data_IF_186522428829
#
_entry.id   IF_186522428829
#
_cell.length_a   1.000
_cell.length_b   1.000
_cell.length_c   1.000
_cell.angle_alpha   90.00
_cell.angle_beta   90.00
_cell.angle_gamma   90.00
#
_symmetry.space_group_name_H-M   'P 1'
#
loop_
_entity.id
_entity.type
_entity.pdbx_description
1 polymer ?
#
# COMPACT_ATOMS: atom_id res chain seq x y z
N UNK A 1 0.86 24.48 -22.61
CA UNK A 1 -0.74 24.54 -22.19
C UNK A 1 -0.51 25.15 -20.79
N UNK A 2 -1.46 26.47 -21.11
CA UNK A 2 -1.82 27.16 -19.91
C UNK A 2 -1.91 26.48 -18.88
N UNK A 3 -1.97 26.39 -17.58
CA UNK A 3 -2.16 25.50 -16.34
C UNK A 3 -3.83 25.49 -16.05
N UNK A 4 -4.54 25.80 -16.61
CA UNK A 4 -5.84 26.05 -16.24
C UNK A 4 -6.42 25.20 -17.69
N UNK A 5 -5.94 25.49 -18.72
CA UNK A 5 -6.52 24.13 -19.53
C UNK A 5 -6.04 23.04 -19.17
N UNK A 6 -4.59 22.67 -18.65
CA UNK A 6 -4.37 21.44 -18.18
C UNK A 6 -5.09 20.74 -17.50
N UNK A 7 -5.31 21.68 -16.12
CA UNK A 7 -6.44 21.42 -14.90
C UNK A 7 -7.75 20.67 -15.60
N UNK A 8 -8.48 21.62 -16.26
CA UNK A 8 -9.45 21.55 -16.93
C UNK A 8 -9.49 19.88 -17.45
N UNK A 9 -8.79 19.87 -18.66
CA UNK A 9 -8.39 18.66 -19.29
C UNK A 9 -8.18 17.24 -18.48
N UNK A 10 -7.15 17.58 -17.09
CA UNK A 10 -7.43 16.38 -16.15
C UNK A 10 -8.63 16.37 -15.26
N UNK A 11 -9.32 16.78 -15.00
CA UNK A 11 -10.50 17.68 -14.15
C UNK A 11 -11.42 16.78 -14.92
N UNK A 12 -11.65 16.29 -16.27
CA UNK A 12 -12.54 16.13 -17.39
C UNK A 12 -12.34 14.67 -17.57
N UNK A 13 -10.78 14.02 -17.18
CA UNK A 13 -10.74 12.57 -17.37
C UNK A 13 -10.77 11.92 -15.87
N UNK A 14 -10.51 12.97 -14.58
CA UNK A 14 -11.30 12.52 -13.44
C UNK A 14 -12.33 11.98 -13.64
N UNK A 15 -13.41 13.16 -13.81
CA UNK A 15 -15.10 12.88 -14.12
C UNK A 15 -15.26 11.58 -14.68
N UNK A 16 -14.39 11.53 -16.12
CA UNK A 16 -14.83 10.48 -17.10
C UNK A 16 -14.43 9.38 -16.24
N UNK A 17 -13.67 8.70 -15.75
CA UNK A 17 -12.44 7.72 -15.08
C UNK A 17 -13.24 7.30 -14.20
N UNK A 18 -12.91 8.21 -13.15
CA UNK A 18 -13.47 8.26 -11.31
C UNK A 18 -14.67 7.67 -11.28
N UNK A 19 -15.32 6.44 -11.87
CA UNK A 19 -16.65 5.69 -11.29
C UNK A 19 -16.31 4.67 -11.14
N UNK A 20 -17.86 4.05 -10.28
CA UNK A 20 -17.60 2.55 -9.91
C UNK A 20 -17.93 1.63 -10.99
N UNK A 21 -18.38 1.93 -12.04
CA UNK A 21 -18.40 1.03 -12.99
C UNK A 21 -17.01 0.33 -13.98
N UNK A 22 -16.09 0.96 -13.53
CA UNK A 22 -14.70 0.84 -13.59
C UNK A 22 -13.97 -0.03 -12.89
N UNK A 23 -14.51 -0.46 -11.50
CA UNK A 23 -14.04 -1.24 -10.00
C UNK A 23 -14.18 -2.37 -10.87
N UNK A 24 -15.09 -3.37 -11.02
CA UNK A 24 -15.37 -4.41 -11.63
C UNK A 24 -14.20 -4.96 -12.21
N UNK A 25 -13.50 -4.38 -13.31
CA UNK A 25 -12.34 -5.08 -14.08
C UNK A 25 -11.20 -4.23 -13.34
N UNK A 26 -11.17 -3.49 -12.70
CA UNK A 26 -10.05 -3.04 -12.03
C UNK A 26 -9.28 -3.78 -10.97
N UNK A 27 -8.17 -4.11 -10.74
CA UNK A 27 -7.51 -4.59 -9.48
C UNK A 27 -7.69 -4.02 -7.86
N UNK A 28 -8.05 -2.85 -8.09
CA UNK A 28 -9.48 -2.16 -7.02
C UNK A 28 -10.11 -2.89 -6.47
N UNK A 29 -11.24 -3.51 -7.61
CA UNK A 29 -12.08 -4.39 -6.88
C UNK A 29 -11.97 -5.74 -5.81
N UNK A 30 -10.38 -5.96 -5.47
CA UNK A 30 -9.97 -6.95 -4.56
C UNK A 30 -10.03 -6.26 -3.60
N UNK A 31 -9.81 -5.15 -3.19
CA UNK A 31 -10.15 -5.11 -1.46
C UNK A 31 -11.57 -4.42 -1.30
N UNK A 32 -12.69 -4.15 -2.52
CA UNK A 32 -13.70 -3.70 -2.32
C UNK A 32 -14.56 -5.05 -1.99
N UNK A 33 -13.94 -5.96 -1.81
CA UNK A 33 -14.69 -7.40 -1.30
C UNK A 33 -14.81 -7.10 0.33
N UNK A 34 -14.22 -6.77 1.05
CA UNK A 34 -13.93 -6.47 2.25
C UNK A 34 -14.03 -5.05 2.68
N UNK A 35 -14.58 -5.33 4.24
CA UNK A 35 -15.17 -3.80 5.01
C UNK A 35 -14.12 -3.47 6.07
N UNK A 36 -13.68 -4.67 6.45
CA UNK A 36 -12.97 -4.42 7.77
C UNK A 36 -11.72 -3.42 7.20
N UNK A 37 -10.77 -2.65 8.07
CA UNK A 37 -9.65 -1.66 7.28
C UNK A 37 -8.48 -2.80 6.79
N UNK A 38 -8.16 -3.64 7.69
CA UNK A 38 -6.85 -4.44 7.19
C UNK A 38 -6.97 -5.57 6.65
N UNK A 39 -8.17 -5.64 6.14
CA UNK A 39 -8.37 -6.66 5.40
C UNK A 39 -8.51 -5.84 3.85
N UNK A 40 -9.04 -4.80 3.81
CA UNK A 40 -8.87 -3.86 2.82
C UNK A 40 -7.71 -3.05 2.50
N UNK A 41 -6.41 -3.05 3.73
CA UNK A 41 -4.90 -2.84 3.44
C UNK A 41 -4.49 -4.13 2.63
N UNK A 42 -4.53 -5.11 3.66
CA UNK A 42 -3.59 -6.55 3.41
C UNK A 42 -4.53 -6.98 1.81
N UNK A 43 -5.58 -6.74 1.04
CA UNK A 43 -6.14 -7.18 0.03
C UNK A 43 -5.74 -6.52 -1.15
N UNK A 44 -5.86 -4.67 -0.92
CA UNK A 44 -5.05 -4.00 -1.47
C UNK A 44 -3.55 -3.52 -2.09
N UNK A 45 -2.77 -3.84 -0.76
CA UNK A 45 -1.62 -4.15 -0.75
C UNK A 45 -0.71 -5.40 -2.01
N UNK A 46 -1.61 -6.74 -1.94
CA UNK A 46 -1.36 -7.73 -2.53
C UNK A 46 -2.17 -7.43 -4.19
N UNK A 47 -3.08 -6.75 -4.40
CA UNK A 47 -3.62 -6.26 -5.58
C UNK A 47 -2.97 -5.58 -6.47
N UNK A 48 -2.10 -4.60 -5.63
CA UNK A 48 -1.18 -3.94 -6.26
C UNK A 48 0.10 -3.84 -6.54
N UNK A 49 0.32 -5.24 -5.77
CA UNK A 49 2.12 -5.61 -6.07
C UNK A 49 1.78 -6.99 -6.89
N UNK A 50 0.68 -7.17 -7.26
CA UNK A 50 0.56 -8.48 -8.23
C UNK A 50 0.00 -7.94 -9.62
N UNK A 51 0.11 -6.41 -9.60
CA UNK A 51 -0.62 -5.29 -11.02
C UNK A 51 0.45 -5.46 -11.77
N UNK A 52 0.66 -6.93 -12.57
CA UNK A 52 2.15 -6.52 -13.65
C UNK A 52 0.91 -7.75 -14.63
N UNK A 53 1.09 -7.71 -15.47
CA UNK A 53 0.57 -8.49 -16.86
C UNK A 53 -1.01 -7.91 -17.16
N UNK A 54 -1.80 -9.52 -17.16
CA UNK A 54 -2.86 -9.06 -17.69
C UNK A 54 -3.94 -8.86 -16.76
N UNK A 55 -4.46 -7.64 -16.93
CA UNK A 55 -5.91 -7.40 -15.71
C UNK A 55 -6.53 -8.69 -15.34
N UNK A 56 -7.52 -9.30 -16.45
CA UNK A 56 -8.29 -10.66 -15.65
C UNK A 56 -7.38 -11.51 -15.04
N UNK A 57 -5.85 -12.00 -15.02
CA UNK A 57 -4.92 -12.38 -14.33
C UNK A 57 -4.76 -12.28 -13.52
N UNK A 58 -4.41 -11.19 -13.04
CA UNK A 58 -4.32 -10.07 -11.94
C UNK A 58 -5.44 -11.11 -10.66
N UNK A 59 -6.78 -10.51 -11.47
CA UNK A 59 -8.19 -10.63 -10.32
C UNK A 59 -7.92 -11.69 -9.70
N UNK A 60 -7.81 -12.58 -10.77
CA UNK A 60 -8.09 -14.21 -10.44
C UNK A 60 -7.06 -14.31 -9.58
N UNK A 61 -6.02 -14.10 -9.39
CA UNK A 61 -4.78 -14.49 -8.78
C UNK A 61 -5.11 -13.93 -7.81
N UNK A 62 -5.28 -12.67 -7.45
CA UNK A 62 -5.48 -11.94 -6.03
C UNK A 62 -6.67 -12.88 -5.29
N UNK A 63 -7.91 -13.59 -6.10
CA UNK A 63 -8.78 -13.90 -5.90
C UNK A 63 -8.67 -15.16 -5.09
N UNK A 64 -7.49 -15.92 -5.59
CA UNK A 64 -7.17 -17.07 -5.29
C UNK A 64 -6.52 -17.06 -4.06
N UNK A 65 -5.62 -16.70 -4.26
CA UNK A 65 -4.91 -15.92 -2.90
C UNK A 65 -5.02 -15.56 -1.72
N UNK A 66 -6.70 -14.97 -1.46
CA UNK A 66 -7.20 -14.57 -0.50
C UNK A 66 -8.02 -15.73 -0.06
N UNK A 67 -8.72 -16.47 -1.43
CA UNK A 67 -9.07 -17.96 -1.10
C UNK A 67 -8.40 -18.65 -0.20
N UNK A 68 -7.04 -18.68 -0.54
CA UNK A 68 -6.09 -20.12 0.36
C UNK A 68 -5.78 -18.95 2.15
N UNK A 69 -6.61 -17.85 2.19
CA UNK A 69 -6.49 -17.34 3.80
C UNK A 69 -7.75 -17.16 4.24
N UNK A 70 -8.83 -17.81 3.30
CA UNK A 70 -10.13 -17.77 4.00
C UNK A 70 -11.12 -16.42 3.86
N UNK A 71 -10.62 -16.07 2.79
CA UNK A 71 -10.98 -14.45 2.82
C UNK A 71 -11.15 -13.75 4.20
N UNK A 72 -10.45 -14.22 4.66
CA UNK A 72 -9.90 -13.41 6.19
C UNK A 72 -8.40 -13.14 6.41
N UNK A 73 -7.78 -12.15 5.39
CA UNK A 73 -6.84 -12.09 5.07
C UNK A 73 -5.94 -11.47 6.96
N UNK A 74 -6.35 -10.64 7.66
CA UNK A 74 -5.64 -10.26 8.55
C UNK A 74 -5.55 -11.34 9.74
N UNK A 75 -6.69 -11.96 9.81
CA UNK A 75 -7.26 -12.76 10.65
C UNK A 75 -6.05 -14.15 10.41
N UNK A 76 -5.95 -14.73 9.26
CA UNK A 76 -5.20 -15.52 8.98
C UNK A 76 -3.88 -14.97 9.22
N UNK A 77 -3.20 -13.48 8.68
CA UNK A 77 -2.28 -13.21 9.02
C UNK A 77 -1.91 -13.27 10.44
N UNK A 78 -2.54 -13.19 11.06
CA UNK A 78 -2.29 -13.05 12.72
C UNK A 78 -2.39 -14.51 13.37
N UNK A 79 -3.19 -14.93 13.42
CA UNK A 79 -3.35 -16.37 13.96
C UNK A 79 -3.15 -17.96 13.11
N UNK A 80 -2.69 -17.54 11.64
CA UNK A 80 -1.78 -18.83 11.39
C UNK A 80 -1.32 -19.94 12.04
N UNK A 81 -1.29 -20.90 11.80
CA UNK A 81 -0.36 -22.18 12.12
C UNK A 81 0.39 -22.35 11.09
N UNK A 82 1.69 -23.51 11.27
CA UNK A 82 2.24 -23.45 10.34
C UNK A 82 1.77 -24.50 9.38
N UNK A 83 0.74 -25.18 9.63
CA UNK A 83 0.13 -25.89 9.03
C UNK A 83 -1.04 -25.59 7.64
N UNK A 84 -1.62 -24.18 8.44
CA UNK A 84 -1.98 -23.35 7.50
C UNK A 84 -1.82 -22.38 6.34
N UNK A 85 0.06 -22.15 6.36
CA UNK A 85 1.07 -21.86 5.59
C UNK A 85 1.17 -22.64 4.52
N UNK A 86 0.85 -24.09 4.67
CA UNK A 86 0.80 -25.31 3.55
C UNK A 86 0.29 -24.50 2.39
N UNK A 87 -0.90 -24.07 2.76
CA UNK A 87 -2.08 -23.68 1.58
C UNK A 87 -1.35 -22.40 1.00
N UNK A 88 -0.68 -21.83 1.11
CA UNK A 88 0.04 -20.82 0.93
C UNK A 88 1.22 -21.63 -0.85
N UNK A 89 1.97 -22.62 -0.31
CA UNK A 89 2.62 -22.89 -0.93
C UNK A 89 2.30 -23.46 -2.54
N UNK A 90 3.25 -23.20 -3.58
CA UNK A 90 2.99 -23.04 -4.97
C UNK A 90 2.09 -22.34 -5.06
N UNK A 91 1.54 -20.83 -4.34
CA UNK A 91 1.60 -20.17 -5.21
C UNK A 91 2.21 -19.37 -6.13
N UNK A 92 2.09 -18.83 -7.12
CA UNK A 92 2.82 -18.14 -8.29
C UNK A 92 1.96 -17.20 -8.85
N UNK A 93 2.20 -16.02 -9.33
CA UNK A 93 1.93 -15.35 -10.13
C UNK A 93 3.34 -14.39 -10.83
N UNK A 94 3.85 -14.78 -12.24
CA UNK A 94 4.67 -14.52 -12.74
C UNK A 94 5.87 -15.03 -11.91
N UNK A 95 7.02 -13.79 -11.30
CA UNK A 95 7.79 -13.67 -10.69
C UNK A 95 7.81 -14.01 -9.58
N UNK A 96 6.47 -13.51 -8.32
CA UNK A 96 5.93 -14.26 -7.73
C UNK A 96 5.57 -15.36 -7.18
N UNK A 97 6.02 -15.53 -5.93
CA UNK A 97 6.06 -17.03 -5.73
C UNK A 97 5.87 -17.25 -4.12
N UNK A 98 5.40 -18.42 -3.74
CA UNK A 98 5.50 -18.76 -2.42
C UNK A 98 6.60 -18.72 -1.34
N UNK A 99 7.67 -18.86 -1.98
CA UNK A 99 8.74 -17.97 -1.19
C UNK A 99 8.72 -16.45 -0.80
N UNK A 100 7.99 -15.55 -1.66
CA UNK A 100 7.89 -14.29 -1.43
C UNK A 100 7.09 -13.77 -0.97
N UNK A 101 5.38 -14.54 -1.29
CA UNK A 101 4.42 -14.94 -0.54
C UNK A 101 4.41 -15.05 1.26
N UNK A 102 5.06 -16.14 2.14
CA UNK A 102 5.39 -16.35 3.24
C UNK A 102 6.24 -15.09 3.55
N UNK A 103 7.21 -14.87 3.37
CA UNK A 103 7.83 -13.79 3.37
C UNK A 103 6.93 -12.75 3.93
N UNK A 104 6.12 -11.59 2.92
CA UNK A 104 5.14 -11.27 3.07
C UNK A 104 4.20 -11.35 4.03
N UNK A 105 3.60 -12.59 4.58
CA UNK A 105 2.93 -12.67 5.85
C UNK A 105 3.89 -12.70 6.47
N UNK A 106 5.23 -13.11 7.10
CA UNK A 106 5.62 -12.73 8.27
C UNK A 106 5.92 -11.40 8.81
N UNK A 107 5.96 -10.56 7.66
CA UNK A 107 6.25 -9.08 7.68
C UNK A 107 4.92 -8.90 8.28
N UNK A 108 3.55 -8.80 7.63
CA UNK A 108 2.52 -8.39 8.15
C UNK A 108 2.38 -8.65 9.44
N UNK A 109 2.45 -10.22 9.96
CA UNK A 109 2.54 -10.64 11.38
C UNK A 109 3.25 -9.59 12.38
N UNK A 110 4.32 -9.47 11.79
CA UNK A 110 4.89 -8.71 12.46
C UNK A 110 4.68 -7.23 12.51
N UNK A 111 3.88 -6.43 12.05
CA UNK A 111 3.41 -4.99 11.33
C UNK A 111 2.21 -5.03 12.54
N UNK A 112 1.20 -6.21 12.27
CA UNK A 112 0.16 -5.97 12.68
C UNK A 112 -0.30 -6.36 13.98
N UNK A 113 0.84 -7.48 14.74
CA UNK A 113 1.13 -7.06 16.01
C UNK A 113 1.76 -6.57 16.81
N UNK A 114 1.91 -4.96 16.46
CA UNK A 114 2.21 -3.85 16.80
C UNK A 114 1.63 -2.41 16.54
N UNK A 115 1.24 -2.63 15.30
CA UNK A 115 0.41 -1.29 14.63
C UNK A 115 -0.92 -1.74 14.35
N UNK A 116 -2.39 -1.27 14.58
CA UNK A 116 -3.34 -1.19 13.95
C UNK A 116 -3.57 -1.38 12.12
N UNK A 117 -2.66 -0.37 11.56
CA UNK A 117 -2.90 -0.04 10.50
C UNK A 117 -1.54 -0.33 9.41
N UNK A 118 -1.57 -0.78 8.36
CA UNK A 118 -0.48 -0.47 7.48
C UNK A 118 0.17 0.55 6.94
N UNK A 119 -0.70 1.92 7.59
CA UNK A 119 -0.92 3.24 7.40
C UNK A 119 1.07 3.06 8.07
N UNK A 120 1.04 2.79 9.06
CA UNK A 120 2.07 3.20 10.11
C UNK A 120 3.73 2.78 9.14
N UNK A 121 3.42 1.42 8.64
CA UNK A 121 4.81 0.91 7.50
C UNK A 121 5.42 1.93 6.84
N UNK A 122 4.45 3.43 6.26
CA UNK A 122 5.05 4.63 5.44
C UNK A 122 5.37 5.61 6.42
N UNK A 123 5.15 5.55 7.69
CA UNK A 123 5.60 7.13 8.15
C UNK A 123 6.98 6.53 8.92
N UNK A 124 8.61 7.59 8.87
CA UNK A 124 9.04 7.60 9.76
C UNK A 124 9.45 7.70 10.80
N UNK A 125 10.03 7.16 11.44
CA UNK A 125 10.01 7.12 12.88
C UNK A 125 10.43 8.49 13.12
N UNK A 126 11.19 9.43 12.33
CA UNK A 126 11.67 11.14 12.86
C UNK A 126 10.82 12.20 12.07
N UNK A 127 9.36 11.35 11.73
CA UNK A 127 8.27 12.42 10.82
C UNK A 127 7.14 13.11 11.92
N UNK A 128 7.52 12.85 13.27
CA UNK A 128 7.02 14.18 14.37
C UNK A 128 8.30 14.75 14.44
N UNK A 129 7.34 16.01 14.83
CA UNK A 129 8.87 17.36 15.08
C UNK A 129 9.62 16.47 16.49
N UNK A 130 10.26 16.66 16.53
CA UNK A 130 11.62 16.76 18.43
C UNK A 130 11.27 17.41 19.35
N UNK A 131 9.93 18.33 19.18
CA UNK A 131 8.81 19.09 20.13
C UNK A 131 8.44 18.12 21.61
N UNK A 132 8.12 16.93 20.89
CA UNK A 132 6.90 15.77 21.54
C UNK A 132 8.00 14.90 22.86
N UNK A 133 9.22 14.34 22.31
CA UNK A 133 9.79 13.35 22.58
C UNK A 133 10.97 13.86 23.79
N UNK A 134 11.08 15.31 24.41
CA UNK A 134 11.77 15.61 25.55
C UNK A 134 10.60 15.80 26.95
N UNK A 135 9.24 15.63 26.61
CA UNK A 135 8.52 15.82 27.66
C UNK A 135 7.58 14.06 27.86
N UNK A 136 8.36 12.87 27.46
CA UNK A 136 7.32 11.65 27.57
C UNK A 136 8.31 11.02 28.11
N UNK A 137 9.74 11.12 28.24
CA UNK A 137 10.66 10.50 29.14
C UNK A 137 10.60 9.88 30.87
N UNK A 138 9.45 10.46 31.04
CA UNK A 138 8.86 10.11 32.80
C UNK A 138 7.26 9.58 32.84
N UNK A 139 7.16 9.24 31.93
CA UNK A 139 5.54 8.41 31.85
C UNK A 139 5.62 7.21 31.76
N UNK A 140 4.76 6.34 32.53
CA UNK A 140 4.44 4.64 32.46
C UNK A 140 3.61 4.49 31.44
N UNK A 141 4.23 3.81 30.78
CA UNK A 141 3.91 3.04 29.45
C UNK A 141 2.62 3.07 29.11
N UNK A 142 1.55 3.43 27.89
CA UNK A 142 0.28 3.87 28.09
C UNK A 142 0.30 3.69 26.76
N UNK A 143 -0.39 2.65 26.16
CA UNK A 143 -1.13 1.86 25.07
C UNK A 143 -1.57 3.21 24.25
N UNK A 144 -0.70 3.32 23.06
CA UNK A 144 -0.57 4.37 22.10
C UNK A 144 -1.91 4.48 21.37
N UNK A 145 -2.89 4.34 21.35
CA UNK A 145 -4.09 4.02 20.64
C UNK A 145 -4.33 5.71 19.27
N UNK A 146 -3.45 6.84 19.72
CA UNK A 146 -4.17 7.89 18.74
C UNK A 146 -3.36 8.96 19.09
N UNK A 147 -1.88 8.71 18.72
CA UNK A 147 -0.70 10.04 18.56
C UNK A 147 -0.72 10.80 16.96
N UNK A 148 -1.78 9.92 16.28
CA UNK A 148 -1.97 11.20 14.70
C UNK A 148 -2.43 11.92 14.48
N UNK A 149 -3.83 12.29 16.06
CA UNK A 149 -4.47 13.52 15.65
C UNK A 149 -4.00 14.80 16.05
N UNK A 150 -2.65 14.67 16.15
CA UNK A 150 -2.03 16.31 16.26
C UNK A 150 -0.92 16.84 15.20
N UNK A 151 -0.97 15.78 13.82
CA UNK A 151 0.13 16.81 13.39
C UNK A 151 -0.47 17.03 12.15
N UNK A 152 -0.12 18.42 12.62
CA UNK A 152 -0.63 19.90 11.28
C UNK A 152 0.26 19.43 10.27
N UNK A 153 1.61 19.27 10.33
CA UNK A 153 2.07 19.19 9.00
C UNK A 153 3.28 17.72 9.59
N UNK A 154 3.46 16.99 8.49
CA UNK A 154 4.17 15.62 8.46
C UNK A 154 5.36 16.39 7.82
N UNK A 155 6.79 16.30 8.40
CA UNK A 155 7.96 16.90 8.00
C UNK A 155 8.91 16.30 7.19
N UNK A 156 7.97 15.29 6.31
CA UNK A 156 8.54 13.85 5.80
C UNK A 156 7.81 14.01 3.91
N UNK A 157 8.51 13.42 3.22
CA UNK A 157 7.76 13.73 1.63
C UNK A 157 7.62 12.40 1.28
N UNK A 158 7.05 12.18 0.44
CA UNK A 158 6.20 10.57 -0.04
C UNK A 158 7.78 9.99 -0.82
N UNK A 159 8.16 10.79 -1.22
CA UNK A 159 9.93 9.70 -1.32
C UNK A 159 10.39 9.21 0.02
N UNK A 160 10.60 10.04 1.06
CA UNK A 160 11.36 9.47 1.93
C UNK A 160 10.78 8.08 2.95
N UNK A 161 8.78 8.43 2.63
CA UNK A 161 7.75 7.34 3.44
C UNK A 161 8.11 6.25 2.78
N UNK A 162 8.18 6.04 0.80
CA UNK A 162 8.19 5.19 0.22
C UNK A 162 9.60 4.30 0.30
N UNK A 163 11.01 5.15 0.83
CA UNK A 163 12.04 4.67 1.19
C UNK A 163 12.50 4.08 2.46
N UNK A 164 11.46 4.93 3.37
CA UNK A 164 11.44 4.46 4.93
C UNK A 164 10.59 2.69 4.75
N UNK A 165 9.66 2.60 4.42
CA UNK A 165 8.63 1.04 3.96
C UNK A 165 9.49 0.61 3.89
N UNK A 166 10.43 0.73 2.16
CA UNK A 166 11.15 -0.08 1.80
C UNK A 166 12.17 -1.42 2.94
N UNK A 167 12.35 0.02 3.60
CA UNK A 167 13.73 -0.29 4.67
C UNK A 167 12.82 -1.31 5.92
N UNK A 168 12.08 -0.76 5.94
CA UNK A 168 11.32 -1.22 7.39
C UNK A 168 10.66 -2.57 6.64
N UNK A 169 10.25 -2.94 5.63
CA UNK A 169 9.65 -4.26 5.01
C UNK A 169 10.53 -5.27 5.07
N UNK A 170 11.84 -4.87 5.25
CA UNK A 170 12.69 -5.96 4.32
C UNK A 170 13.48 -5.62 6.24
N UNK A 171 13.08 -5.56 6.94
CA UNK A 171 13.92 -5.64 8.38
C UNK A 171 13.52 -6.95 9.33
N UNK A 172 12.95 -7.86 8.96
CA UNK A 172 13.27 -8.97 9.47
C UNK A 172 14.56 -9.85 9.02
N UNK A 173 15.03 -10.40 9.65
CA UNK A 173 16.73 -10.84 9.55
C UNK A 173 16.52 -12.04 8.12
N UNK A 174 15.61 -13.00 8.01
CA UNK A 174 15.33 -14.03 6.99
C UNK A 174 15.15 -13.64 5.66
N UNK A 175 15.20 -12.03 5.61
CA UNK A 175 13.97 -12.17 4.59
C UNK A 175 15.13 -12.44 3.25
N UNK A 176 13.94 -13.03 2.10
CA UNK A 176 14.66 -13.52 0.75
C UNK A 176 15.30 -12.48 0.04
N UNK A 177 16.15 -13.03 -0.24
CA UNK A 177 16.90 -11.67 -1.18
C UNK A 177 15.80 -11.54 -2.83
N UNK A 178 15.93 -12.60 -2.94
CA UNK A 178 14.62 -12.47 -4.68
C UNK A 178 13.49 -11.88 -4.55
N UNK A 179 13.06 -11.14 -2.52
CA UNK A 179 11.64 -10.76 -3.06
C UNK A 179 12.27 -9.47 -2.91
N UNK A 180 13.25 -8.93 -2.74
CA UNK A 180 13.44 -7.24 -3.02
C UNK A 180 13.18 -6.28 -4.19
N UNK A 181 12.94 -7.31 -5.11
CA UNK A 181 12.37 -6.57 -6.71
C UNK A 181 10.99 -6.33 -6.46
N UNK A 182 10.27 -6.79 -5.41
CA UNK A 182 8.60 -6.68 -5.12
C UNK A 182 8.27 -5.34 -4.56
N UNK A 183 8.99 -5.18 -3.66
CA UNK A 183 8.83 -3.83 -3.12
C UNK A 183 9.90 -2.19 -3.81
N UNK A 184 9.54 -1.87 -4.61
CA UNK A 184 10.08 -1.12 -5.32
C UNK A 184 9.76 0.39 -4.54
N UNK A 185 11.38 1.39 -4.51
CA UNK A 185 11.76 2.64 -3.80
C UNK A 185 12.49 3.40 -4.95
N UNK A 186 11.95 5.10 -4.20
CA UNK A 186 12.51 6.00 -5.48
C UNK A 186 14.23 6.04 -4.94
N UNK A 187 14.92 5.69 -3.66
CA UNK A 187 16.36 5.53 -3.75
C UNK A 187 16.85 4.52 -4.81
N UNK A 188 15.94 3.65 -5.35
CA UNK A 188 16.48 2.70 -6.62
C UNK A 188 15.98 3.54 -8.21
N UNK A 189 15.91 4.54 -8.19
CA UNK A 189 15.51 5.65 -9.29
C UNK A 189 14.21 4.47 -10.11
N UNK A 190 13.28 4.30 -9.11
CA UNK A 190 11.97 3.67 -9.51
C UNK A 190 11.02 4.65 -9.59
N UNK A 191 10.20 4.57 -9.84
CA UNK A 191 8.92 5.44 -10.06
C UNK A 191 7.58 5.07 -8.67
N UNK A 192 7.95 3.54 -8.65
CA UNK A 192 6.92 3.11 -7.40
C UNK A 192 5.54 2.98 -7.77
N UNK A 193 5.52 2.90 -9.16
CA UNK A 193 4.06 2.46 -9.56
C UNK A 193 2.95 1.99 -8.68
N UNK A 194 3.16 0.55 -8.66
CA UNK A 194 2.34 -0.43 -7.97
C UNK A 194 2.03 0.53 -6.17
N UNK A 195 2.87 0.71 -6.08
CA UNK A 195 2.85 1.75 -4.31
C UNK A 195 2.02 2.78 -4.59
N UNK A 196 2.29 3.15 -5.50
CA UNK A 196 1.74 4.95 -5.24
C UNK A 196 0.44 4.41 -5.99
N UNK A 197 0.09 3.64 -6.89
CA UNK A 197 -1.10 3.60 -6.86
C UNK A 197 -1.92 2.49 -5.95
N UNK A 198 -1.36 1.75 -4.77
CA UNK A 198 -1.98 1.38 -3.19
C UNK A 198 -1.99 2.74 -2.90
N UNK A 199 -1.53 3.65 -3.01
CA UNK A 199 -1.56 4.82 -1.56
C UNK A 199 -2.47 5.45 -2.26
N UNK A 200 -2.47 5.63 -3.61
CA UNK A 200 -3.85 6.46 -4.52
C UNK A 200 -4.94 5.37 -3.52
N UNK A 201 -5.57 4.14 -3.52
CA UNK A 201 -6.33 3.74 -3.30
C UNK A 201 -7.25 3.84 -1.56
N UNK A 202 -5.48 3.93 -0.71
CA UNK A 202 -5.85 3.99 0.49
C UNK A 202 -5.96 5.54 1.31
N UNK A 203 -5.13 6.63 0.39
CA UNK A 203 -5.33 8.11 0.75
C UNK A 203 -6.38 8.68 0.29
N UNK A 204 -6.53 8.65 -1.05
CA UNK A 204 -7.33 9.38 -1.76
C UNK A 204 -9.22 9.43 -1.17
N UNK A 205 -9.69 10.17 -0.34
CA UNK A 205 -11.40 10.12 -0.43
C UNK A 205 -11.78 10.75 -1.43
N UNK A 206 -12.54 10.34 -2.41
CA UNK A 206 -13.23 10.50 -3.43
C UNK A 206 -14.85 10.47 -3.05
N UNK A 207 -15.71 11.34 -3.28
CA UNK A 207 -17.13 11.39 -3.70
C UNK A 207 -18.10 10.24 -4.46
N UNK A 208 -17.20 9.67 -5.15
CA UNK A 208 -17.71 8.16 -6.30
C UNK A 208 -17.63 6.90 -5.69
N UNK A 209 -16.96 6.55 -4.31
CA UNK A 209 -16.61 5.27 -3.44
C UNK A 209 -15.82 4.71 -4.62
N UNK A 210 -14.72 5.29 -4.89
CA UNK A 210 -13.93 4.31 -6.15
C UNK A 210 -12.53 3.94 -5.67
N UNK A 211 -11.94 5.16 -4.77
CA UNK A 211 -10.82 4.54 -3.55
C UNK A 211 -11.42 4.68 -2.48
N UNK A 212 -10.72 4.19 -1.18
CA UNK A 212 -11.22 3.83 0.00
C UNK A 212 -11.18 4.85 1.21
N UNK A 213 -9.62 5.66 0.62
CA UNK A 213 -9.23 7.14 1.43
C UNK A 213 -9.49 6.72 2.86
N UNK A 214 -9.33 5.48 3.77
CA UNK A 214 -8.80 4.81 5.02
C UNK A 214 -7.93 5.48 6.04
N UNK A 215 -7.07 5.78 5.35
CA UNK A 215 -5.83 6.89 5.75
C UNK A 215 -5.66 7.88 5.80
N UNK A 216 -5.61 8.36 6.97
CA UNK A 216 -5.52 10.06 7.53
C UNK A 216 -4.63 10.76 7.76
N UNK A 217 -2.80 9.93 7.72
CA UNK A 217 -1.98 10.87 8.26
C UNK A 217 -1.46 11.29 6.65
N UNK A 218 -1.22 10.59 5.73
CA UNK A 218 -0.95 10.82 4.43
C UNK A 218 -2.35 11.29 4.02
N UNK A 219 -1.70 13.05 3.32
CA UNK A 219 -2.88 12.97 2.58
C UNK A 219 -2.68 13.47 1.16
N UNK A 220 -3.88 13.43 0.56
CA UNK A 220 -3.84 13.58 -1.30
C UNK A 220 -3.09 14.28 -1.62
N UNK A 221 -2.76 15.49 -1.16
CA UNK A 221 -1.60 16.74 -2.06
C UNK A 221 -0.23 16.06 -1.81
N UNK A 222 0.08 14.77 -0.50
CA UNK A 222 1.56 13.89 -1.10
C UNK A 222 1.40 13.24 -2.07
N UNK A 223 0.90 12.60 -2.75
CA UNK A 223 0.58 11.51 -3.83
C UNK A 223 0.98 11.78 -4.93
N UNK A 224 1.95 11.28 -5.07
CA UNK A 224 2.62 10.98 -6.98
C UNK A 224 1.52 10.51 -7.96
N UNK A 225 1.24 10.81 -8.65
CA UNK A 225 0.98 10.46 -10.12
C UNK A 225 2.03 9.82 -10.71
N UNK A 226 2.77 8.79 -10.96
CA UNK A 226 4.02 8.41 -11.93
C UNK A 226 3.59 8.37 -13.42
N UNK A 227 4.28 9.24 -14.11
CA UNK A 227 3.83 9.04 -15.20
C UNK A 227 4.81 7.61 -16.29
N UNK A 228 3.83 7.46 -17.17
CA UNK A 228 4.25 6.65 -17.53
C UNK A 228 5.61 6.61 -18.75
N UNK A 229 6.71 5.61 -18.61
CA UNK A 229 7.94 6.08 -19.48
C UNK A 229 7.55 5.86 -21.08
N UNK A 230 6.85 5.42 -20.95
CA UNK A 230 6.76 5.47 -22.85
C UNK A 230 6.16 7.35 -22.98
N UNK A 231 5.11 7.43 -21.92
CA UNK A 231 4.18 8.75 -22.12
C UNK A 231 5.48 9.75 -21.74
N UNK A 232 5.93 9.51 -20.87
CA UNK A 232 7.18 10.25 -20.37
C UNK A 232 8.40 10.96 -21.63
N UNK A 233 8.64 9.81 -21.66
CA UNK A 233 9.64 9.58 -23.34
C UNK A 233 8.61 10.69 -24.66
N UNK A 234 7.79 10.25 -24.84
CA UNK A 234 6.91 10.94 -26.40
C UNK A 234 6.80 12.49 -25.72
N UNK A 235 6.19 12.31 -24.31
CA UNK A 235 6.26 14.30 -24.12
C UNK A 235 7.06 14.88 -23.93
N UNK A 236 8.81 14.60 -24.11
CA UNK A 236 9.65 15.43 -23.86
C UNK A 236 10.45 15.49 -25.01
N UNK A 237 9.83 14.67 -26.44
CA UNK A 237 9.59 14.62 -27.78
C UNK A 237 9.26 16.09 -28.11
#
# INVERSE_FOLDING_TARGET
>A
MDFLALQNFLDSKVEQYNRPEFIANDPICIPHLFAKKQDIEIAGFFAAILAWGQRKTIINKCRELLNRMDNSPHEFVLNHQDTDLKQLLQFKHRTFNDTDLLYFIAFFKAHYAKYNSLEHAFIPKNAFQNGYWETMSDLPSFEMSSAVCFASDLNFTIEQSLNYFRSYFFSLEDFPHRTKKHISSPAQKSTCKRLNMFLRWMVRKDTKGVDFGIWETLKPEHLICPCDVHVDRVGRL
#
